data_IF_267289379845
#
_entry.id   IF_267289379845
#
_cell.length_a   1.000
_cell.length_b   1.000
_cell.length_c   1.000
_cell.angle_alpha   90.00
_cell.angle_beta   90.00
_cell.angle_gamma   90.00
#
_symmetry.space_group_name_H-M   'P 1'
#
loop_
_entity.id
_entity.type
_entity.pdbx_description
1 polymer ?
#
# COMPACT_ATOMS: atom_id res chain seq x y z
N UNK A 1 11.86 2.50 -8.91
CA UNK A 1 10.72 1.85 -7.44
C UNK A 1 9.30 1.45 -8.27
N UNK A 2 8.50 2.27 -8.77
CA UNK A 2 7.36 1.37 -9.31
C UNK A 2 7.58 0.52 -10.64
N UNK A 3 8.17 0.80 -11.62
CA UNK A 3 8.89 -0.20 -12.57
C UNK A 3 9.22 -1.68 -11.80
N UNK A 4 10.01 -1.02 -11.12
CA UNK A 4 10.90 -2.91 -10.91
C UNK A 4 10.07 -3.58 -10.13
N UNK A 5 8.87 -3.00 -9.66
CA UNK A 5 8.36 -3.40 -8.81
C UNK A 5 6.71 -4.14 -8.97
N UNK A 6 6.27 -3.41 -10.16
CA UNK A 6 5.52 -3.70 -11.30
C UNK A 6 5.82 -4.95 -12.09
N UNK A 7 7.27 -4.90 -12.71
CA UNK A 7 7.93 -6.20 -13.05
C UNK A 7 8.24 -7.09 -12.60
N UNK A 8 8.60 -7.11 -11.15
CA UNK A 8 8.76 -8.21 -10.25
C UNK A 8 7.42 -8.86 -10.20
N UNK A 9 6.43 -8.19 -9.32
CA UNK A 9 5.09 -8.82 -9.62
C UNK A 9 4.60 -9.94 -10.45
N UNK A 10 5.09 -9.66 -11.84
CA UNK A 10 4.19 -9.79 -13.13
C UNK A 10 4.97 -10.27 -14.05
N UNK A 11 6.28 -10.62 -13.78
CA UNK A 11 7.20 -11.46 -14.80
C UNK A 11 8.04 -12.28 -14.18
N UNK A 12 8.85 -11.63 -13.22
CA UNK A 12 9.59 -13.12 -12.42
C UNK A 12 10.12 -11.98 -10.91
N UNK A 13 9.51 -13.11 -10.11
CA UNK A 13 9.70 -12.84 -8.33
C UNK A 13 11.67 -12.46 -8.58
N UNK A 14 12.04 -11.36 -7.95
CA UNK A 14 13.36 -11.34 -7.52
C UNK A 14 13.57 -12.44 -6.17
N UNK A 15 14.97 -12.74 -6.37
CA UNK A 15 15.49 -13.68 -5.05
C UNK A 15 15.12 -12.76 -3.89
N UNK A 16 14.81 -13.42 -3.03
CA UNK A 16 14.39 -12.92 -1.68
C UNK A 16 15.45 -11.68 -1.27
N UNK A 17 17.04 -11.74 -1.35
CA UNK A 17 17.83 -10.26 -1.12
C UNK A 17 17.45 -9.43 -1.70
N UNK A 18 17.17 -9.59 -3.01
CA UNK A 18 17.42 -8.43 -3.94
C UNK A 18 15.68 -7.88 -3.82
N UNK A 19 15.24 -8.36 -3.47
CA UNK A 19 13.40 -8.29 -3.54
C UNK A 19 13.58 -7.09 -2.74
N UNK A 20 13.72 -7.26 -1.48
CA UNK A 20 13.90 -6.63 0.14
C UNK A 20 14.34 -5.84 -0.23
N UNK A 21 15.54 -6.19 0.06
CA UNK A 21 17.32 -5.26 0.31
C UNK A 21 16.82 -4.47 -0.97
N UNK A 22 16.59 -4.04 -2.44
CA UNK A 22 16.58 -3.13 -3.17
C UNK A 22 15.06 -1.79 -2.84
N UNK A 23 13.76 -2.68 -1.95
CA UNK A 23 13.05 -1.67 -1.88
C UNK A 23 13.69 -1.25 -0.49
N UNK A 24 14.26 -1.17 0.14
CA UNK A 24 14.28 -0.99 1.72
C UNK A 24 15.75 0.20 1.13
N UNK A 25 16.73 -0.55 0.43
CA UNK A 25 18.08 0.76 -0.31
C UNK A 25 16.87 1.89 -0.78
N UNK A 26 16.21 1.47 -1.89
CA UNK A 26 15.52 2.69 -2.26
C UNK A 26 14.49 3.54 -1.29
N UNK A 27 13.62 3.19 -0.58
CA UNK A 27 13.18 3.71 0.13
C UNK A 27 13.94 4.81 1.31
N UNK A 28 15.06 4.13 2.11
CA UNK A 28 16.06 5.10 2.89
C UNK A 28 16.64 6.12 2.44
N UNK A 29 17.26 5.84 0.66
CA UNK A 29 17.54 7.06 -0.20
C UNK A 29 16.40 8.24 -0.22
N UNK A 30 15.10 7.85 -0.87
CA UNK A 30 14.27 8.47 -0.96
C UNK A 30 13.69 9.56 0.35
N UNK A 31 13.78 8.83 0.95
CA UNK A 31 13.52 9.49 2.15
C UNK A 31 14.14 10.15 2.94
N UNK A 32 15.92 9.96 2.97
CA UNK A 32 16.69 10.82 3.43
C UNK A 32 16.55 12.26 2.83
N UNK A 33 16.61 12.03 1.01
CA UNK A 33 16.75 13.11 0.17
C UNK A 33 15.13 13.80 0.26
N UNK A 34 14.01 13.13 0.43
CA UNK A 34 12.79 14.10 0.51
C UNK A 34 12.53 15.10 1.97
N UNK A 35 13.07 13.67 3.27
CA UNK A 35 12.92 14.39 4.52
C UNK A 35 14.02 15.10 4.76
N UNK A 36 14.72 16.31 4.29
CA UNK A 36 16.13 16.89 4.46
C UNK A 36 16.46 17.55 6.15
N UNK A 37 17.24 17.14 6.74
CA UNK A 37 17.49 18.19 8.05
C UNK A 37 17.33 19.86 7.55
N UNK A 38 16.78 20.55 7.79
CA UNK A 38 16.55 21.92 8.21
C UNK A 38 17.57 22.82 8.18
N UNK A 39 19.03 22.65 8.53
CA UNK A 39 19.84 23.21 8.36
C UNK A 39 20.82 22.65 7.77
N UNK A 40 21.76 23.86 6.96
CA UNK A 40 22.57 23.43 5.86
C UNK A 40 23.72 22.28 6.51
N UNK A 41 23.93 22.94 7.68
CA UNK A 41 25.59 21.62 7.93
C UNK A 41 24.53 20.33 8.16
N UNK A 42 23.69 20.04 8.68
CA UNK A 42 23.16 19.11 8.89
C UNK A 42 22.74 18.21 7.74
N UNK A 43 22.73 18.75 6.44
CA UNK A 43 22.62 17.88 5.00
C UNK A 43 23.99 17.04 4.66
N UNK A 44 25.28 17.67 5.52
CA UNK A 44 26.37 16.36 5.17
C UNK A 44 26.00 15.34 5.67
N UNK A 45 25.34 15.32 7.02
CA UNK A 45 24.88 14.12 7.61
C UNK A 45 23.93 13.10 7.05
N UNK A 46 22.85 14.00 6.14
CA UNK A 46 21.91 13.24 5.46
C UNK A 46 22.82 12.59 3.89
N UNK A 47 23.54 13.24 3.65
CA UNK A 47 24.21 12.32 2.43
C UNK A 47 25.33 10.90 2.64
N UNK A 48 26.15 11.78 4.58
CA UNK A 48 26.82 10.27 5.39
C UNK A 48 25.75 9.03 5.44
N UNK A 49 24.58 9.46 6.00
CA UNK A 49 22.92 8.45 6.23
C UNK A 49 22.70 7.58 4.73
N UNK A 50 22.48 8.35 3.72
CA UNK A 50 22.11 7.34 2.85
C UNK A 50 23.51 6.89 2.41
N UNK A 51 24.86 7.21 2.58
CA UNK A 51 25.90 6.07 1.87
C UNK A 51 26.07 5.00 2.72
N UNK A 52 25.64 5.08 4.28
CA UNK A 52 26.18 4.13 5.37
C UNK A 52 24.91 3.06 5.11
N UNK A 53 23.27 3.91 4.60
CA UNK A 53 22.14 3.20 4.02
C UNK A 53 22.39 1.83 3.17
N UNK A 54 23.05 2.52 2.31
CA UNK A 54 23.70 1.89 0.70
C UNK A 54 24.80 0.75 1.37
N UNK A 55 25.30 1.23 2.32
CA UNK A 55 26.31 0.34 2.67
C UNK A 55 25.93 -0.98 3.33
N UNK A 56 25.03 -0.68 4.42
CA UNK A 56 24.33 -1.99 5.28
C UNK A 56 23.71 -2.52 4.42
N UNK A 57 22.66 -2.24 3.94
CA UNK A 57 22.10 -2.92 3.31
C UNK A 57 22.35 -3.65 1.95
N UNK A 58 23.70 -2.77 1.60
CA UNK A 58 24.27 -3.57 0.20
C UNK A 58 24.97 -4.98 1.36
N UNK A 59 25.68 -4.72 1.74
CA UNK A 59 26.38 -5.62 3.20
C UNK A 59 25.30 -6.95 2.78
N UNK A 60 24.21 -6.81 3.22
CA UNK A 60 23.52 -7.68 3.36
C UNK A 60 23.05 -8.34 1.99
N UNK A 61 22.75 -7.93 0.89
CA UNK A 61 22.41 -8.29 -0.13
C UNK A 61 23.65 -8.99 -0.47
N UNK A 62 24.85 -8.72 -0.40
CA UNK A 62 25.86 -9.28 -1.04
C UNK A 62 26.65 -10.98 -0.16
N UNK A 63 26.68 -10.48 0.92
CA UNK A 63 26.68 -11.29 1.57
C UNK A 63 25.47 -12.43 2.36
N UNK A 64 24.18 -12.40 1.70
CA UNK A 64 23.32 -12.95 2.33
C UNK A 64 23.13 -14.35 2.87
N UNK A 65 23.89 -15.17 1.63
CA UNK A 65 24.26 -16.70 1.86
C UNK A 65 25.20 -16.79 3.11
N UNK A 66 26.33 -15.79 3.19
CA UNK A 66 27.82 -16.27 4.03
C UNK A 66 26.96 -15.61 5.35
N UNK A 67 26.08 -14.65 5.92
CA UNK A 67 25.50 -14.61 6.78
C UNK A 67 24.21 -15.89 7.21
N UNK A 68 23.88 -15.96 6.79
CA UNK A 68 22.90 -17.50 7.33
C UNK A 68 23.06 -18.28 7.25
N UNK A 69 24.76 -18.91 7.06
CA UNK A 69 25.51 -20.02 7.27
C UNK A 69 26.47 -19.72 8.46
N UNK A 70 26.53 -18.34 9.05
CA UNK A 70 27.13 -18.32 10.21
C UNK A 70 26.27 -17.50 11.18
N UNK A 71 24.72 -17.83 11.56
CA UNK A 71 23.65 -17.34 11.98
C UNK A 71 24.44 -17.97 13.39
N UNK A 72 24.59 -17.05 14.30
CA UNK A 72 24.80 -17.67 15.84
C UNK A 72 26.62 -17.72 15.85
N UNK A 73 27.28 -17.15 14.71
CA UNK A 73 28.34 -17.05 15.02
C UNK A 73 29.09 -15.91 14.01
N UNK A 74 28.54 -14.43 14.14
CA UNK A 74 28.37 -13.09 13.19
C UNK A 74 29.89 -12.98 13.48
N UNK A 75 30.28 -12.08 12.45
CA UNK A 75 31.86 -12.09 12.93
C UNK A 75 31.22 -10.25 13.32
N UNK A 76 32.64 -9.64 14.29
CA UNK A 76 32.45 -8.06 14.93
C UNK A 76 32.19 -7.27 13.84
N UNK A 77 32.47 -7.63 12.67
CA UNK A 77 32.08 -6.84 11.98
C UNK A 77 30.48 -7.00 11.06
N UNK A 78 30.09 -7.80 10.91
CA UNK A 78 28.44 -8.07 10.76
C UNK A 78 27.86 -7.45 12.03
N UNK A 79 28.04 -7.26 13.32
CA UNK A 79 28.07 -7.03 14.49
C UNK A 79 27.59 -5.65 14.03
N UNK A 80 28.83 -4.59 13.89
CA UNK A 80 28.87 -3.22 13.73
C UNK A 80 28.08 -3.15 12.23
N UNK A 81 28.26 -3.70 11.31
CA UNK A 81 26.48 -3.14 10.30
C UNK A 81 25.88 -3.59 10.33
N UNK A 82 24.85 -4.52 11.57
CA UNK A 82 23.54 -4.47 12.14
C UNK A 82 23.24 -3.63 13.06
N UNK A 83 24.31 -2.99 13.95
CA UNK A 83 24.03 -1.84 14.95
C UNK A 83 23.71 -0.52 14.15
N UNK A 84 24.80 -0.08 12.92
CA UNK A 84 24.95 0.61 12.53
C UNK A 84 23.06 0.96 11.62
N UNK A 85 22.76 -0.01 10.90
CA UNK A 85 21.45 -0.55 10.44
C UNK A 85 20.66 0.29 11.22
N UNK A 86 20.24 -0.78 12.02
CA UNK A 86 19.05 -0.37 13.06
C UNK A 86 18.84 1.02 13.52
N UNK A 87 20.25 1.75 14.03
CA UNK A 87 20.28 3.06 14.04
C UNK A 87 20.31 4.30 13.46
N UNK A 88 20.00 3.46 11.87
CA UNK A 88 19.66 4.24 10.89
C UNK A 88 17.91 3.68 10.54
N UNK A 89 17.65 3.26 10.72
CA UNK A 89 15.95 2.43 10.77
C UNK A 89 15.44 3.32 11.78
N UNK A 90 16.01 3.41 12.81
CA UNK A 90 15.30 4.37 13.97
C UNK A 90 15.29 5.78 13.89
N UNK A 91 16.73 6.42 12.88
CA UNK A 91 16.48 7.82 12.15
C UNK A 91 15.66 7.65 10.84
N UNK A 92 15.67 6.82 10.29
CA UNK A 92 14.44 7.17 9.00
C UNK A 92 13.00 7.46 10.04
N UNK A 93 12.66 6.37 10.61
CA UNK A 93 11.43 6.54 11.31
C UNK A 93 10.98 7.81 12.02
N UNK A 94 12.06 8.07 12.62
CA UNK A 94 12.16 9.78 13.29
C UNK A 94 11.73 10.93 12.22
N UNK A 95 12.10 10.64 11.32
CA UNK A 95 12.30 11.86 10.08
C UNK A 95 10.70 12.32 9.33
N UNK A 96 10.07 10.96 9.01
CA UNK A 96 9.13 10.67 8.97
C UNK A 96 7.43 10.47 10.04
N UNK A 97 7.77 9.43 11.26
CA UNK A 97 6.43 9.95 11.73
C UNK A 97 6.86 9.96 12.99
N UNK A 98 8.18 10.71 13.41
CA UNK A 98 8.29 11.12 14.63
C UNK A 98 8.45 10.58 15.82
N UNK A 99 8.72 11.28 16.87
CA UNK A 99 9.62 10.48 18.21
C UNK A 99 9.12 9.85 19.01
N UNK A 100 7.49 9.30 18.28
CA UNK A 100 6.75 7.94 18.97
C UNK A 100 7.25 6.97 18.53
N UNK A 101 7.49 6.69 17.51
CA UNK A 101 8.07 5.41 16.77
C UNK A 101 9.40 5.32 17.43
N UNK A 102 10.34 6.23 17.22
CA UNK A 102 11.94 6.32 18.49
C UNK A 102 11.72 6.00 19.57
N UNK A 103 10.74 6.27 20.52
CA UNK A 103 10.56 5.80 21.89
C UNK A 103 10.25 4.11 21.80
N UNK A 104 9.24 4.04 21.00
CA UNK A 104 8.86 2.60 21.58
C UNK A 104 9.96 1.74 20.67
N UNK A 105 10.41 2.08 19.72
CA UNK A 105 12.04 1.58 19.12
C UNK A 105 12.69 1.38 20.31
N UNK A 106 13.06 2.48 20.39
CA UNK A 106 14.25 2.50 21.70
C UNK A 106 14.17 1.58 23.34
N UNK A 107 12.14 1.77 23.67
CA UNK A 107 12.10 0.98 24.34
C UNK A 107 12.15 -0.63 24.27
N UNK A 108 12.17 -1.02 22.64
CA UNK A 108 12.11 -1.96 22.68
C UNK A 108 13.23 -2.67 22.80
N UNK A 109 14.11 -1.58 22.14
CA UNK A 109 15.66 -2.72 22.16
C UNK A 109 16.68 -2.87 23.75
N UNK A 110 16.00 -2.01 24.62
CA UNK A 110 16.26 -2.03 26.13
C UNK A 110 15.62 -3.47 26.48
N UNK A 111 14.38 -3.29 26.47
CA UNK A 111 13.52 -4.55 26.47
C UNK A 111 14.83 -6.13 26.08
N UNK A 112 14.37 -5.78 25.05
CA UNK A 112 15.75 -7.01 24.77
C UNK A 112 17.21 -7.37 24.57
N UNK A 113 17.75 -5.77 25.18
CA UNK A 113 18.78 -6.52 26.52
C UNK A 113 18.93 -6.41 27.94
N UNK A 114 18.15 -6.00 28.47
CA UNK A 114 17.56 -6.01 30.00
C UNK A 114 16.58 -7.17 30.12
N UNK A 115 16.03 -8.11 29.25
CA UNK A 115 14.91 -8.89 29.84
C UNK A 115 14.69 -9.76 30.50
N UNK A 116 15.88 -9.79 31.11
CA UNK A 116 16.25 -10.75 32.85
C UNK A 116 15.82 -9.50 34.12
N UNK A 117 15.53 -8.28 33.92
CA UNK A 117 14.89 -7.40 34.78
C UNK A 117 13.40 -6.89 34.95
N UNK A 118 12.87 -8.21 33.84
CA UNK A 118 11.16 -7.78 33.82
C UNK A 118 10.53 -8.87 34.43
N UNK A 119 9.20 -8.08 34.43
CA UNK A 119 8.59 -9.06 35.61
C UNK A 119 8.24 -10.52 34.84
N UNK A 120 7.78 -11.20 35.68
CA UNK A 120 8.16 -13.01 35.14
C UNK A 120 7.37 -13.23 34.31
N UNK A 121 6.24 -12.71 33.39
CA UNK A 121 5.15 -12.76 32.59
C UNK A 121 6.42 -12.20 31.59
N UNK A 122 7.02 -11.29 31.70
CA UNK A 122 7.53 -10.97 30.51
C UNK A 122 9.35 -10.82 30.49
N UNK A 123 9.79 -11.59 30.94
CA UNK A 123 11.25 -12.02 31.55
C UNK A 123 12.43 -13.15 30.68
N UNK A 124 12.78 -12.69 30.14
CA UNK A 124 14.03 -13.25 29.21
C UNK A 124 15.18 -13.01 29.81
N UNK A 125 16.40 -14.02 29.06
CA UNK A 125 17.70 -14.11 29.28
C UNK A 125 18.72 -12.85 28.84
N UNK A 126 17.63 -11.96 28.31
CA UNK A 126 18.90 -10.63 27.56
C UNK A 126 19.38 -11.37 26.73
N UNK A 127 20.20 -10.59 25.97
CA UNK A 127 21.57 -10.66 25.48
C UNK A 127 22.68 -9.15 25.64
N UNK A 128 23.42 -9.08 25.11
CA UNK A 128 24.20 -7.78 24.24
C UNK A 128 23.75 -6.76 23.51
N UNK A 129 23.63 -5.51 23.38
CA UNK A 129 23.45 -5.25 22.56
C UNK A 129 23.66 -5.26 20.82
N UNK A 130 25.36 -5.36 20.55
CA UNK A 130 25.15 -5.90 19.35
C UNK A 130 24.58 -7.33 18.75
N UNK A 131 24.17 -8.36 19.28
CA UNK A 131 23.66 -9.28 19.58
C UNK A 131 22.00 -9.30 18.79
N UNK A 132 21.53 -8.63 20.11
CA UNK A 132 20.32 -8.05 19.61
C UNK A 132 20.20 -7.46 18.62
N UNK A 133 21.21 -6.77 17.98
CA UNK A 133 21.24 -5.40 16.86
C UNK A 133 21.50 -6.42 15.27
N UNK A 134 22.19 -7.42 16.13
CA UNK A 134 22.38 -8.91 14.74
C UNK A 134 21.33 -9.45 14.67
N UNK A 135 20.60 -9.85 15.70
CA UNK A 135 19.53 -10.59 15.31
C UNK A 135 18.30 -10.23 14.95
N UNK A 136 17.89 -8.70 15.02
CA UNK A 136 17.19 -8.08 14.63
C UNK A 136 17.32 -7.54 13.11
N UNK A 137 17.96 -7.18 12.59
CA UNK A 137 18.92 -6.91 11.54
C UNK A 137 19.24 -7.61 10.54
N UNK A 138 19.63 -9.13 10.83
CA UNK A 138 19.77 -10.06 9.73
C UNK A 138 18.80 -11.47 9.68
N UNK A 139 17.98 -11.59 10.46
CA UNK A 139 17.20 -12.82 10.67
C UNK A 139 15.91 -12.27 10.10
N UNK A 140 15.40 -13.58 9.85
CA UNK A 140 13.91 -13.56 9.22
C UNK A 140 12.45 -12.75 9.38
N UNK A 141 12.35 -12.47 10.81
CA UNK A 141 11.52 -11.85 11.82
C UNK A 141 12.24 -10.40 11.90
N UNK A 142 13.29 -9.87 11.52
CA UNK A 142 13.93 -8.60 11.56
C UNK A 142 13.29 -7.57 10.63
N UNK A 143 14.47 -6.95 10.68
CA UNK A 143 13.98 -5.15 9.29
C UNK A 143 13.90 -6.17 8.00
N UNK A 144 14.87 -6.88 7.53
CA UNK A 144 14.37 -7.52 6.22
C UNK A 144 13.33 -8.67 6.15
N UNK A 145 12.76 -8.96 7.47
CA UNK A 145 11.97 -9.75 7.69
C UNK A 145 10.37 -9.93 6.81
N UNK A 146 9.23 -10.57 7.58
CA UNK A 146 7.91 -10.01 6.85
C UNK A 146 7.24 -8.98 6.41
N UNK A 147 7.86 -7.49 7.13
CA UNK A 147 7.27 -6.46 6.84
C UNK A 147 7.67 -6.06 5.80
N UNK A 148 9.88 -6.16 5.57
CA UNK A 148 10.08 -6.08 4.57
C UNK A 148 9.32 -6.59 2.79
N UNK A 149 9.19 -7.97 3.13
CA UNK A 149 8.97 -9.00 2.51
C UNK A 149 7.43 -8.38 1.80
N UNK A 150 6.14 -7.92 2.95
CA UNK A 150 5.05 -7.27 2.73
C UNK A 150 4.31 -6.03 1.68
N UNK A 151 5.36 -5.59 2.90
CA UNK A 151 6.03 -3.78 1.53
C UNK A 151 5.99 -4.19 0.45
N UNK A 152 7.06 -4.68 -0.29
CA UNK A 152 7.88 -4.91 -1.37
C UNK A 152 7.26 -5.59 -2.13
N UNK A 153 6.06 -6.27 -1.64
CA UNK A 153 5.30 -7.69 -2.70
C UNK A 153 3.55 -7.33 -2.72
N UNK A 154 3.22 -6.43 -1.62
CA UNK A 154 1.74 -6.47 -1.69
C UNK A 154 1.49 -4.86 -1.66
N UNK A 155 2.09 -4.25 -0.65
CA UNK A 155 1.38 -2.82 -0.21
C UNK A 155 1.78 -1.77 -1.41
N UNK A 156 3.37 -1.87 -1.67
CA UNK A 156 3.56 -0.98 -2.55
C UNK A 156 2.57 -0.72 -3.84
N UNK A 157 2.18 -1.54 -4.60
CA UNK A 157 1.28 -1.85 -5.80
C UNK A 157 -0.26 -2.09 -5.04
N UNK A 158 -0.53 -1.87 -4.46
CA UNK A 158 -1.76 -1.35 -3.49
C UNK A 158 -1.39 0.28 -3.10
N UNK A 159 -0.77 0.66 -2.70
CA UNK A 159 -0.39 2.24 -3.06
C UNK A 159 -0.99 2.83 -3.83
N UNK A 160 0.41 2.47 -5.33
CA UNK A 160 0.08 2.88 -6.50
C UNK A 160 -1.22 2.64 -6.98
N UNK A 161 -1.93 1.71 -6.88
CA UNK A 161 -3.41 1.58 -6.83
C UNK A 161 -4.47 2.65 -6.82
N UNK A 162 -4.19 2.97 -5.74
CA UNK A 162 -5.06 3.83 -4.70
C UNK A 162 -4.72 5.32 -5.25
N UNK A 163 -3.41 5.51 -5.44
CA UNK A 163 -3.14 6.75 -5.92
C UNK A 163 -3.15 7.27 -7.98
N UNK A 164 -3.59 5.82 -8.68
CA UNK A 164 -3.99 6.09 -9.65
C UNK A 164 -5.63 6.15 -9.64
N UNK A 165 -6.33 5.35 -8.72
CA UNK A 165 -7.58 5.55 -9.01
C UNK A 165 -7.97 6.88 -8.01
N UNK A 166 -6.84 7.37 -7.37
CA UNK A 166 -8.01 9.34 -7.06
C UNK A 166 -7.77 9.87 -7.98
N UNK A 167 -6.71 9.94 -8.87
CA UNK A 167 -6.41 10.50 -10.16
C UNK A 167 -7.27 10.37 -11.42
N UNK A 168 -7.83 9.07 -11.30
CA UNK A 168 -8.82 8.42 -12.86
C UNK A 168 -10.40 9.09 -12.59
N UNK A 169 -10.53 10.28 -11.04
CA UNK A 169 -11.78 10.53 -10.98
C UNK A 169 -12.63 9.85 -9.80
N UNK A 170 -12.30 8.72 -9.91
CA UNK A 170 -13.09 7.54 -9.58
C UNK A 170 -13.77 8.37 -8.14
N UNK A 171 -13.07 9.34 -7.28
CA UNK A 171 -13.35 9.35 -6.07
C UNK A 171 -14.48 10.52 -6.12
N UNK A 172 -14.61 11.21 -7.00
CA UNK A 172 -16.18 11.61 -7.20
C UNK A 172 -17.30 11.32 -7.45
N UNK A 173 -17.33 9.75 -7.44
CA UNK A 173 -17.99 8.49 -7.26
C UNK A 173 -18.50 8.22 -6.24
N UNK A 174 -17.43 8.30 -5.10
CA UNK A 174 -17.57 7.68 -3.95
C UNK A 174 -18.09 9.12 -2.85
N UNK A 175 -18.33 9.82 -3.50
CA UNK A 175 -18.58 11.34 -2.79
C UNK A 175 -20.43 11.28 -3.46
N UNK A 176 -20.37 11.49 -4.58
CA UNK A 176 -21.74 12.17 -5.03
C UNK A 176 -22.88 10.99 -4.98
N UNK A 177 -22.33 9.41 -5.63
CA UNK A 177 -23.24 8.80 -4.78
C UNK A 177 -23.67 8.31 -3.90
N UNK A 178 -22.84 8.53 -2.69
CA UNK A 178 -23.63 8.31 -1.25
C UNK A 178 -24.28 9.92 -0.88
N UNK A 179 -24.13 10.95 -1.53
CA UNK A 179 -24.74 11.98 -1.55
C UNK A 179 -26.34 12.29 -1.89
N UNK A 180 -25.98 11.63 -2.87
CA UNK A 180 -28.01 11.32 -3.39
C UNK A 180 -28.63 10.47 -3.42
N UNK A 181 -27.99 9.34 -2.53
CA UNK A 181 -28.42 8.52 -1.60
C UNK A 181 -29.05 8.45 -0.23
N UNK A 182 -28.37 9.29 0.22
CA UNK A 182 -28.69 9.08 2.11
C UNK A 182 -28.29 10.80 2.19
N UNK A 183 -27.71 11.58 1.40
CA UNK A 183 -27.37 13.35 1.91
C UNK A 183 -28.66 14.04 2.19
N UNK A 184 -30.19 13.29 2.08
CA UNK A 184 -31.31 14.50 2.55
C UNK A 184 -32.06 13.89 3.78
N UNK A 185 -30.90 12.64 4.42
CA UNK A 185 -31.77 12.62 5.41
C UNK A 185 -31.34 13.25 6.74
N UNK A 186 -32.01 12.48 7.87
CA UNK A 186 -31.40 13.48 8.84
C UNK A 186 -29.80 12.69 9.25
N UNK A 187 -28.57 14.02 9.52
CA UNK A 187 -27.82 13.85 9.67
C UNK A 187 -27.18 13.61 8.35
N UNK A 188 -27.68 13.88 7.37
CA UNK A 188 -27.26 13.62 5.80
C UNK A 188 -25.11 13.22 5.56
N UNK A 189 -25.20 14.65 5.68
CA UNK A 189 -23.88 15.17 5.58
C UNK A 189 -22.78 14.26 5.94
N UNK A 190 -22.72 13.77 7.56
CA UNK A 190 -21.92 13.15 8.52
C UNK A 190 -22.43 11.97 8.09
N UNK A 191 -23.48 11.56 7.63
CA UNK A 191 -23.85 9.95 6.90
C UNK A 191 -22.95 9.82 5.40
N UNK A 192 -23.35 10.39 4.88
CA UNK A 192 -22.09 10.94 3.64
C UNK A 192 -20.99 10.27 3.64
N UNK A 193 -20.42 11.17 5.09
CA UNK A 193 -18.51 11.37 5.06
C UNK A 193 -18.00 9.58 5.77
N UNK A 194 -19.50 8.89 6.39
CA UNK A 194 -19.13 7.95 7.08
C UNK A 194 -18.61 6.41 5.46
N UNK A 195 -19.93 6.89 4.70
CA UNK A 195 -20.19 5.89 3.66
C UNK A 195 -18.99 6.34 2.83
N UNK A 196 -18.52 7.16 2.11
CA UNK A 196 -17.74 7.71 1.54
C UNK A 196 -15.96 7.40 1.77
N UNK A 197 -15.94 7.69 3.47
CA UNK A 197 -14.93 7.03 3.86
C UNK A 197 -14.70 5.86 3.99
N UNK A 198 -15.71 4.95 4.54
CA UNK A 198 -15.66 3.96 4.11
C UNK A 198 -15.20 2.99 2.67
N UNK A 199 -15.80 3.74 2.02
CA UNK A 199 -15.73 3.23 0.57
C UNK A 199 -14.11 3.62 -0.10
N UNK A 200 -13.53 4.55 -0.13
CA UNK A 200 -12.66 5.39 -0.37
C UNK A 200 -11.36 5.08 0.39
N UNK A 201 -11.90 4.36 2.12
CA UNK A 201 -10.93 4.04 2.82
C UNK A 201 -10.51 2.52 2.34
N UNK A 202 -11.70 1.48 2.05
CA UNK A 202 -11.56 0.33 1.47
C UNK A 202 -10.69 0.06 0.00
N UNK A 203 -9.71 1.30 -0.11
CA UNK A 203 -9.14 1.46 -1.76
C UNK A 203 -7.52 2.32 -1.35
N UNK A 204 -7.76 2.84 -0.65
CA UNK A 204 -6.79 3.39 0.27
C UNK A 204 -5.59 3.17 1.23
N UNK A 205 -6.32 2.22 1.78
CA UNK A 205 -5.75 1.59 3.53
C UNK A 205 -5.02 2.31 4.13
N UNK A 206 -5.80 3.43 3.99
CA UNK A 206 -4.68 4.76 4.67
C UNK A 206 -5.15 5.53 5.46
N UNK A 207 -5.96 5.29 6.83
CA UNK A 207 -6.78 6.57 7.68
C UNK A 207 -6.70 7.63 7.52
N UNK A 208 -4.58 7.92 7.48
CA UNK A 208 -4.58 9.54 7.48
C UNK A 208 -4.85 10.38 5.67
N UNK A 209 -4.88 9.21 4.42
CA UNK A 209 -5.09 9.89 3.30
C UNK A 209 -6.72 10.02 3.04
N UNK A 210 -6.94 8.66 3.68
CA UNK A 210 -8.50 8.89 3.73
C UNK A 210 -9.11 10.41 4.14
N UNK A 211 -8.82 10.33 5.54
CA UNK A 211 -9.24 11.98 6.53
C UNK A 211 -8.88 13.11 5.26
N UNK A 212 -7.95 13.19 4.93
CA UNK A 212 -7.30 14.41 4.06
C UNK A 212 -8.09 14.29 2.48
N UNK A 213 -8.28 12.90 2.22
CA UNK A 213 -9.21 13.28 0.42
C UNK A 213 -10.40 13.62 1.16
N UNK A 214 -11.25 12.94 1.81
CA UNK A 214 -12.89 12.89 1.91
C UNK A 214 -12.60 13.99 2.61
N UNK A 215 -11.79 14.30 3.79
CA UNK A 215 -12.50 15.22 4.61
C UNK A 215 -12.00 16.75 3.95
N UNK A 216 -12.04 17.07 2.85
CA UNK A 216 -11.26 18.31 2.33
C UNK A 216 -12.81 18.71 1.92
N UNK A 217 -14.07 17.55 1.44
CA UNK A 217 -15.27 17.55 1.47
C UNK A 217 -16.00 17.96 2.01
N UNK A 218 -16.25 16.61 3.45
CA UNK A 218 -17.03 16.19 4.03
C UNK A 218 -17.13 17.13 4.96
N UNK A 219 -16.16 17.67 5.72
CA UNK A 219 -15.97 18.33 6.73
C UNK A 219 -16.74 19.55 6.48
N UNK A 220 -16.34 20.59 5.36
CA UNK A 220 -17.23 21.90 5.24
C UNK A 220 -18.82 21.50 4.76
N UNK A 221 -18.80 20.17 4.30
CA UNK A 221 -20.27 20.06 3.71
C UNK A 221 -21.22 19.99 5.29
N UNK A 222 -20.98 18.95 6.33
CA UNK A 222 -21.30 19.13 7.71
C UNK A 222 -20.90 20.42 8.45
N UNK A 223 -20.06 21.26 8.09
CA UNK A 223 -20.58 22.52 8.90
C UNK A 223 -21.12 23.35 8.61
N UNK A 224 -21.62 23.32 7.62
CA UNK A 224 -22.94 24.12 6.87
C UNK A 224 -24.13 23.33 7.31
N UNK A 225 -24.22 21.69 7.30
CA UNK A 225 -25.57 21.40 7.46
C UNK A 225 -25.56 22.21 9.20
N UNK A 226 -24.68 22.32 10.20
CA UNK A 226 -25.05 22.43 11.12
C UNK A 226 -23.86 22.00 12.17
N UNK A 227 -23.45 20.84 11.74
CA UNK A 227 -22.39 20.49 12.66
C UNK A 227 -21.47 21.23 13.47
N UNK A 228 -20.96 21.06 14.66
CA UNK A 228 -20.28 22.01 15.28
C UNK A 228 -19.19 21.34 14.62
N UNK A 229 -17.95 21.97 14.50
CA UNK A 229 -16.57 22.16 14.07
C UNK A 229 -15.77 21.10 14.56
N UNK A 230 -15.53 20.82 15.64
CA UNK A 230 -14.99 19.93 16.60
C UNK A 230 -16.18 18.43 16.24
N UNK A 231 -17.08 18.25 16.09
CA UNK A 231 -17.80 16.95 16.12
C UNK A 231 -17.62 16.72 14.60
N UNK A 232 -17.49 17.46 13.85
CA UNK A 232 -17.67 17.24 12.16
C UNK A 232 -16.04 16.95 11.92
N UNK A 233 -15.07 17.82 12.56
CA UNK A 233 -13.91 17.43 12.52
C UNK A 233 -13.20 16.29 13.38
N UNK A 234 -14.12 15.40 14.35
CA UNK A 234 -13.75 14.14 14.90
C UNK A 234 -14.61 12.79 14.01
N UNK A 235 -15.84 13.33 13.81
CA UNK A 235 -16.29 12.06 12.53
C UNK A 235 -16.04 11.56 11.20
N UNK A 236 -15.04 12.62 10.88
CA UNK A 236 -14.21 12.36 9.31
C UNK A 236 -13.20 11.18 9.60
N UNK A 237 -12.61 11.77 10.53
CA UNK A 237 -10.85 10.52 11.09
C UNK A 237 -11.59 9.26 11.63
N UNK A 238 -12.61 9.14 12.42
CA UNK A 238 -13.64 8.06 12.80
C UNK A 238 -13.91 6.82 11.86
N UNK A 239 -14.66 8.07 10.64
CA UNK A 239 -15.27 6.92 9.79
C UNK A 239 -14.00 6.48 8.48
N UNK A 240 -12.52 7.44 8.66
CA UNK A 240 -11.33 6.95 7.67
C UNK A 240 -10.90 5.77 8.36
N UNK A 241 -10.71 5.74 9.64
CA UNK A 241 -10.11 4.60 9.96
C UNK A 241 -10.53 3.15 9.92
N UNK A 242 -11.56 3.42 9.20
CA UNK A 242 -12.84 2.25 8.80
C UNK A 242 -11.42 1.60 7.72
N UNK A 243 -11.26 2.07 7.08
CA UNK A 243 -9.95 2.05 5.80
C UNK A 243 -9.15 0.80 6.15
N UNK A 244 -8.57 0.73 7.27
CA UNK A 244 -7.47 0.15 7.54
C UNK A 244 -7.71 -1.21 7.48
N UNK A 245 -9.04 -1.58 7.84
CA UNK A 245 -9.86 -2.84 7.84
C UNK A 245 -10.94 -3.71 7.02
N UNK A 246 -11.46 -2.60 6.23
CA UNK A 246 -12.04 -2.69 4.91
C UNK A 246 -12.17 -3.30 3.77
N UNK A 247 -12.40 -4.89 3.80
CA UNK A 247 -12.35 -5.01 2.05
C UNK A 247 -12.30 -4.26 1.05
N UNK A 248 -11.81 -4.18 -0.22
CA UNK A 248 -10.94 -5.39 -0.56
C UNK A 248 -9.61 -5.57 -0.13
N UNK A 249 -8.88 -4.13 0.22
CA UNK A 249 -7.48 -3.88 0.21
C UNK A 249 -6.89 -3.66 1.53
N UNK A 250 -7.50 -2.89 2.17
CA UNK A 250 -6.93 -3.05 3.76
C UNK A 250 -6.39 -2.25 3.89
N UNK A 251 -5.52 -1.93 5.10
CA UNK A 251 -4.17 -1.58 5.50
C UNK A 251 -2.92 -2.46 5.46
N UNK A 252 -2.01 -2.34 5.67
CA UNK A 252 -0.79 -3.20 5.51
C UNK A 252 -1.26 -4.31 6.62
N UNK A 253 -2.02 -4.35 7.43
CA UNK A 253 -2.50 -5.04 8.46
C UNK A 253 -2.59 -6.18 8.01
N UNK A 254 -4.07 -6.45 6.97
CA UNK A 254 -4.37 -7.18 6.70
C UNK A 254 -3.10 -8.68 5.60
N UNK A 255 -2.12 -7.25 5.15
CA UNK A 255 -1.19 -8.57 4.58
C UNK A 255 -0.44 -8.90 5.70
N UNK A 256 -0.16 -7.89 6.91
CA UNK A 256 0.48 -8.96 7.71
C UNK A 256 0.30 -10.00 8.46
N UNK A 257 -1.14 -10.03 8.44
CA UNK A 257 -2.35 -11.00 9.17
C UNK A 257 -2.05 -12.26 8.20
N UNK A 258 -2.14 -12.18 6.97
CA UNK A 258 -1.69 -13.23 5.58
C UNK A 258 -0.82 -14.06 6.59
N UNK A 259 0.59 -13.19 6.04
CA UNK A 259 1.50 -13.29 5.98
C UNK A 259 2.30 -14.43 7.37
N UNK A 260 1.72 -13.76 8.52
CA UNK A 260 1.75 -14.25 10.20
C UNK A 260 1.38 -15.71 10.07
N UNK A 261 0.39 -15.79 9.78
CA UNK A 261 -0.83 -17.01 10.24
C UNK A 261 -0.97 -17.86 9.24
N UNK A 262 0.20 -17.09 7.61
CA UNK A 262 -0.31 -18.42 6.63
C UNK A 262 -1.77 -18.73 6.18
N UNK A 263 -2.24 -17.68 6.75
CA UNK A 263 -3.86 -17.82 5.91
C UNK A 263 -4.09 -17.16 4.91
N UNK A 264 -4.62 -17.68 3.38
CA UNK A 264 -4.45 -16.92 2.10
C UNK A 264 -5.22 -15.41 2.26
N UNK A 265 -5.15 -14.70 1.88
CA UNK A 265 -5.77 -13.04 2.12
C UNK A 265 -7.19 -13.16 1.91
N UNK A 266 -7.60 -13.78 0.17
CA UNK A 266 -9.05 -14.01 0.12
C UNK A 266 -9.76 -14.41 1.73
N UNK A 267 -9.30 -14.97 2.41
CA UNK A 267 -10.34 -15.53 3.66
C UNK A 267 -9.99 -14.47 4.68
N UNK A 268 -9.01 -13.90 5.05
CA UNK A 268 -8.77 -12.96 5.85
C UNK A 268 -9.94 -11.80 5.58
N UNK A 269 -10.00 -11.17 3.88
CA UNK A 269 -10.99 -10.49 3.46
C UNK A 269 -12.41 -10.48 3.49
N UNK A 270 -12.47 -11.73 3.51
CA UNK A 270 -13.93 -12.29 4.37
C UNK A 270 -14.26 -12.18 5.45
N UNK A 271 -13.18 -12.64 6.43
CA UNK A 271 -13.12 -12.46 7.33
C UNK A 271 -13.83 -10.76 8.29
N UNK A 272 -12.69 -10.08 7.86
CA UNK A 272 -12.89 -8.64 7.90
C UNK A 272 -13.75 -7.89 8.06
N UNK A 273 -14.80 -8.27 6.68
CA UNK A 273 -16.25 -7.82 6.34
C UNK A 273 -16.96 -7.71 7.38
N UNK A 274 -17.21 -8.41 8.54
CA UNK A 274 -17.97 -8.65 9.57
C UNK A 274 -17.70 -6.98 10.32
N UNK A 275 -16.26 -7.17 11.26
CA UNK A 275 -15.82 -6.25 11.88
C UNK A 275 -16.38 -5.23 11.56
N UNK A 276 -15.71 -4.65 10.12
CA UNK A 276 -15.46 -4.05 9.39
C UNK A 276 -17.32 -3.38 9.05
N UNK A 277 -17.96 -4.21 8.35
CA UNK A 277 -19.25 -3.80 9.23
C UNK A 277 -19.94 -2.84 9.58
N UNK A 278 -19.40 -4.13 11.27
CA UNK A 278 -20.17 -3.21 12.80
C UNK A 278 -19.54 -2.24 12.97
N UNK A 279 -18.08 -1.95 12.75
CA UNK A 279 -17.44 -0.68 12.76
C UNK A 279 -18.29 0.74 12.28
N UNK A 280 -18.68 0.79 10.65
CA UNK A 280 -19.18 1.42 10.16
C UNK A 280 -20.45 1.89 10.24
N UNK A 281 -20.99 0.61 10.73
CA UNK A 281 -22.44 0.63 11.32
C UNK A 281 -22.69 1.46 12.65
N UNK A 282 -21.49 1.07 13.58
CA UNK A 282 -21.51 1.59 14.81
C UNK A 282 -21.56 3.25 14.82
N UNK A 283 -20.11 3.79 13.84
CA UNK A 283 -19.92 5.16 13.92
C UNK A 283 -21.60 6.08 12.95
N UNK A 284 -22.01 5.27 11.67
CA UNK A 284 -23.03 5.76 11.21
C UNK A 284 -24.15 5.97 12.52
N UNK A 285 -24.29 5.01 12.74
CA UNK A 285 -25.70 5.03 14.23
C UNK A 285 -25.15 6.42 15.47
N UNK A 286 -24.17 6.20 15.46
CA UNK A 286 -23.41 7.55 16.55
C UNK A 286 -23.88 8.76 15.60
N UNK A 287 -23.53 9.65 14.46
CA UNK A 287 -23.89 10.19 13.72
C UNK A 287 -24.86 10.39 13.64
N UNK A 288 -26.35 9.54 13.61
CA UNK A 288 -27.63 9.65 13.46
C UNK A 288 -28.17 10.36 14.64
N UNK A 289 -27.83 9.92 15.71
CA UNK A 289 -28.60 10.18 16.90
C UNK A 289 -27.45 11.15 17.26
N UNK A 290 -26.08 11.92 16.87
CA UNK A 290 -25.84 13.40 17.14
C UNK A 290 -26.69 14.21 16.50
N UNK A 291 -26.88 14.16 14.92
CA UNK A 291 -27.75 14.85 14.13
C UNK A 291 -29.06 14.80 14.73
N UNK A 292 -29.96 14.19 14.93
CA UNK A 292 -31.18 13.79 15.61
C UNK A 292 -31.08 14.74 17.26
N UNK A 293 -30.44 15.08 17.60
CA UNK A 293 -30.39 15.83 19.15
C UNK A 293 -30.20 17.20 18.65
N UNK A 294 -29.08 17.60 17.75
CA UNK A 294 -29.18 19.10 17.28
C UNK A 294 -30.16 19.28 16.34
N UNK A 295 -31.05 18.68 15.87
CA UNK A 295 -31.93 18.56 14.54
C UNK A 295 -31.76 18.54 13.58
N UNK A 296 -30.20 18.38 12.82
CA UNK A 296 -29.46 19.00 11.83
C UNK A 296 -30.26 17.93 10.83
N UNK A 297 -30.64 18.45 9.78
CA UNK A 297 -31.23 17.55 8.38
C UNK A 297 -30.46 17.65 7.52
N UNK A 298 -30.25 17.17 7.08
CA UNK A 298 -29.62 17.33 5.04
C UNK A 298 -30.40 18.26 4.08
N UNK A 299 -29.52 18.20 3.09
CA UNK A 299 -30.35 19.01 1.77
C UNK A 299 -29.82 17.92 0.95
N UNK A 300 -31.57 17.72 -0.35
CA UNK A 300 -31.42 17.35 -1.56
C UNK A 300 -30.68 17.61 -2.68
N UNK A 301 -29.71 16.47 -2.94
CA UNK A 301 -28.66 16.38 -4.42
C UNK A 301 -29.62 17.00 -5.26
N UNK A 302 -28.99 17.53 -6.44
CA UNK A 302 -29.60 17.80 -7.23
C UNK A 302 -30.03 16.84 -8.89
N UNK A 303 -28.74 15.99 -8.34
CA UNK A 303 -29.27 14.84 -9.27
C UNK A 303 -29.34 13.04 -8.65
N UNK A 304 -30.47 12.38 -9.13
CA UNK A 304 -30.74 11.27 -8.45
C UNK A 304 -30.01 9.79 -8.40
N UNK A 305 -29.90 8.70 -7.16
CA UNK A 305 -28.85 8.27 -7.29
C UNK A 305 -28.58 7.02 -7.84
N UNK A 306 -29.92 6.69 -8.69
CA UNK A 306 -29.76 5.81 -9.72
C UNK A 306 -29.27 6.98 -11.13
N UNK A 307 -29.42 7.85 -11.40
CA UNK A 307 -28.92 8.46 -12.27
C UNK A 307 -27.20 8.62 -11.67
N UNK A 308 -26.82 8.99 -11.58
CA UNK A 308 -25.60 8.63 -11.13
C UNK A 308 -24.35 7.48 -11.06
N UNK A 309 -25.40 6.34 -10.58
CA UNK A 309 -25.40 4.39 -10.61
C UNK A 309 -24.80 4.54 -11.81
N UNK A 310 -26.24 4.78 -13.32
CA UNK A 310 -26.07 4.77 -14.49
C UNK A 310 -24.92 5.65 -15.12
N UNK A 311 -24.52 6.72 -14.98
CA UNK A 311 -23.93 6.96 -15.49
C UNK A 311 -22.12 6.81 -14.28
N UNK A 312 -22.14 7.05 -13.63
CA UNK A 312 -20.80 6.62 -13.25
C UNK A 312 -20.17 5.40 -12.55
N UNK A 313 -20.93 4.38 -12.92
CA UNK A 313 -20.59 2.74 -12.36
C UNK A 313 -19.40 2.43 -12.89
N UNK A 314 -19.05 2.46 -14.21
CA UNK A 314 -17.42 2.44 -14.37
C UNK A 314 -16.31 2.81 -13.65
N UNK A 315 -16.34 3.91 -12.72
CA UNK A 315 -15.47 3.78 -11.69
C UNK A 315 -15.45 2.92 -10.18
N UNK A 316 -16.37 2.19 -10.05
CA UNK A 316 -16.41 0.66 -9.60
C UNK A 316 -15.75 -0.23 -10.17
N UNK A 317 -15.42 -0.38 -11.31
CA UNK A 317 -14.81 -1.81 -12.15
C UNK A 317 -13.53 -1.96 -11.63
N UNK A 318 -12.56 -0.92 -11.45
CA UNK A 318 -11.39 -1.19 -10.69
C UNK A 318 -11.31 -2.02 -9.05
N UNK A 319 -12.09 -1.49 -8.31
CA UNK A 319 -12.38 -2.26 -7.09
C UNK A 319 -13.13 -4.05 -7.70
N UNK A 320 -14.24 -3.74 -8.18
CA UNK A 320 -14.94 -5.06 -8.57
C UNK A 320 -13.62 -5.95 -9.30
N UNK A 321 -12.76 -5.58 -10.07
CA UNK A 321 -11.67 -6.23 -10.78
C UNK A 321 -10.62 -7.09 -9.78
N UNK A 322 -10.27 -6.12 -9.05
CA UNK A 322 -9.42 -6.39 -7.65
C UNK A 322 -9.99 -7.47 -6.92
N UNK A 323 -11.46 -7.50 -6.37
CA UNK A 323 -12.05 -8.31 -5.30
C UNK A 323 -12.40 -9.85 -5.94
N UNK A 324 -12.57 -9.64 -7.59
CA UNK A 324 -12.69 -11.23 -8.17
C UNK A 324 -11.74 -11.80 -8.80
N UNK A 325 -10.49 -11.21 -9.05
CA UNK A 325 -9.24 -11.89 -9.04
C UNK A 325 -8.84 -12.34 -7.42
N UNK A 326 -8.75 -12.07 -6.73
CA UNK A 326 -8.26 -12.23 -4.96
C UNK A 326 -8.67 -13.15 -4.70
N UNK A 327 -10.48 -13.04 -4.94
CA UNK A 327 -11.56 -14.44 -4.82
C UNK A 327 -11.32 -15.62 -5.20
N UNK A 328 -10.87 -15.54 -6.87
CA UNK A 328 -10.42 -16.47 -7.65
C UNK A 328 -9.23 -17.23 -7.34
N UNK A 329 -8.49 -16.63 -6.09
CA UNK A 329 -6.80 -17.48 -5.97
C UNK A 329 -5.99 -17.12 -6.36
N UNK A 330 -6.10 -15.84 -7.43
CA UNK A 330 -4.83 -15.02 -7.83
C UNK A 330 -4.05 -14.24 -6.69
N UNK A 331 -2.59 -14.07 -7.00
CA UNK A 331 -1.94 -13.59 -6.17
C UNK A 331 -2.81 -12.13 -5.85
N UNK A 332 -2.28 -11.21 -4.37
CA UNK A 332 -2.75 -9.89 -4.53
C UNK A 332 -2.23 -9.04 -5.47
N UNK A 333 -1.10 -9.09 -5.58
CA UNK A 333 0.36 -8.40 -6.67
C UNK A 333 -0.05 -8.11 -8.16
N UNK A 334 -0.28 -9.89 -8.86
CA UNK A 334 -1.69 -9.65 -9.98
C UNK A 334 -2.66 -8.77 -9.69
N UNK A 335 -3.69 -9.08 -8.93
CA UNK A 335 -5.03 -8.14 -8.63
C UNK A 335 -4.68 -6.86 -8.56
N UNK A 336 -3.87 -6.76 -7.83
CA UNK A 336 -3.35 -4.78 -7.40
C UNK A 336 -2.92 -4.52 -9.21
N UNK A 337 -1.77 -4.74 -10.04
CA UNK A 337 -1.82 -4.55 -11.52
C UNK A 337 -2.86 -4.78 -12.28
N UNK A 338 -3.93 -5.55 -11.95
CA UNK A 338 -5.30 -5.30 -13.13
C UNK A 338 -5.94 -4.49 -12.73
N UNK A 339 -6.41 -4.33 -11.50
CA UNK A 339 -6.75 -2.98 -10.87
C UNK A 339 -6.46 -2.06 -11.17
N UNK A 340 -4.87 -1.74 -11.53
CA UNK A 340 -4.43 -0.85 -11.62
C UNK A 340 -4.79 -0.30 -13.39
N UNK A 341 -4.83 -1.43 -14.13
CA UNK A 341 -4.69 -1.50 -15.57
C UNK A 341 -6.34 -0.95 -15.61
N UNK A 342 -7.08 -1.43 -15.18
CA UNK A 342 -9.07 -1.35 -15.12
C UNK A 342 -9.03 0.72 -14.40
N UNK A 343 -8.12 1.29 -13.85
CA UNK A 343 -8.23 2.17 -13.19
C UNK A 343 -7.62 3.48 -14.63
N UNK A 344 -6.86 3.47 -15.71
CA UNK A 344 -6.07 3.86 -16.22
C UNK A 344 -6.85 3.65 -17.41
N UNK A 345 -8.38 2.74 -17.44
CA UNK A 345 -8.95 3.01 -18.56
C UNK A 345 -9.96 3.46 -18.12
N UNK A 346 -10.70 3.52 -17.06
CA UNK A 346 -11.40 4.41 -16.72
C UNK A 346 -11.08 5.81 -16.73
N UNK A 347 -10.10 6.05 -16.06
CA UNK A 347 -9.73 7.13 -16.53
C UNK A 347 -10.01 8.41 -17.99
N UNK A 348 -10.30 7.89 -19.09
CA UNK A 348 -10.63 7.72 -19.98
C UNK A 348 -11.83 8.40 -20.41
N UNK A 349 -12.65 8.57 -19.88
CA UNK A 349 -14.33 8.77 -19.18
C UNK A 349 -14.13 10.45 -19.32
N UNK A 350 -13.20 11.03 -18.73
CA UNK A 350 -13.61 12.42 -18.95
C UNK A 350 -12.02 12.79 -19.49
N UNK A 351 -11.96 13.89 -20.04
CA UNK A 351 -11.07 14.62 -20.91
C UNK A 351 -9.83 15.13 -19.27
N UNK A 352 -10.28 15.77 -18.50
CA UNK A 352 -9.52 15.92 -17.51
C UNK A 352 -8.97 14.73 -16.39
N UNK A 353 -8.89 13.47 -16.46
CA UNK A 353 -8.62 12.51 -16.05
C UNK A 353 -7.91 11.66 -16.66
N UNK A 354 -7.74 11.89 -17.64
CA UNK A 354 -7.00 11.22 -18.46
C UNK A 354 -5.37 10.28 -18.26
N UNK A 355 -5.50 8.94 -18.38
CA UNK A 355 -3.75 8.80 -17.96
C UNK A 355 -3.47 7.79 -19.24
N UNK A 356 -2.05 7.95 -19.35
CA UNK A 356 -1.43 7.29 -20.34
C UNK A 356 -2.04 5.50 -20.40
N UNK A 357 -2.39 4.83 -21.55
CA UNK A 357 -2.37 3.63 -21.72
C UNK A 357 -1.78 2.80 -21.57
N UNK A 358 -0.40 2.96 -21.30
CA UNK A 358 0.52 1.91 -21.20
C UNK A 358 0.12 0.89 -20.66
N UNK A 359 0.03 1.02 -18.86
CA UNK A 359 -0.24 0.00 -17.92
C UNK A 359 -1.64 -1.24 -18.72
N UNK A 360 -2.43 -0.24 -19.16
CA UNK A 360 -3.83 -1.11 -19.73
C UNK A 360 -3.05 -1.86 -20.48
N UNK A 361 -2.42 -1.73 -21.78
CA UNK A 361 -1.86 -2.09 -22.79
C UNK A 361 -1.23 -4.04 -22.01
N UNK A 362 -0.29 -3.20 -21.34
CA UNK A 362 0.54 -3.91 -20.70
C UNK A 362 -0.13 -5.57 -19.76
N UNK A 363 -1.20 -4.71 -19.21
CA UNK A 363 -2.10 -5.74 -18.64
C UNK A 363 -2.80 -6.89 -19.78
N UNK A 364 -3.14 -5.88 -20.72
CA UNK A 364 -4.39 -6.61 -21.03
C UNK A 364 -3.32 -7.31 -22.36
N UNK A 365 -2.58 -7.46 -22.63
CA UNK A 365 -1.62 -8.56 -23.22
C UNK A 365 -1.22 -9.61 -22.44
N UNK A 366 -1.10 -9.12 -21.09
CA UNK A 366 -0.73 -10.23 -19.92
C UNK A 366 -2.05 -11.19 -19.63
N UNK A 367 -3.40 -10.49 -19.40
CA UNK A 367 -4.83 -11.15 -19.66
C UNK A 367 -4.82 -11.83 -20.84
N UNK A 368 -4.52 -11.20 -21.98
CA UNK A 368 -4.70 -11.90 -23.17
C UNK A 368 -3.96 -13.11 -23.28
N UNK A 369 -2.50 -12.82 -23.13
CA UNK A 369 -1.61 -14.19 -23.53
C UNK A 369 -1.91 -15.47 -22.23
N UNK A 370 -2.02 -15.12 -21.25
CA UNK A 370 -2.17 -15.78 -20.05
C UNK A 370 -3.36 -16.51 -19.77
N UNK A 371 -3.96 -16.31 -19.93
CA UNK A 371 -5.73 -16.54 -19.89
C UNK A 371 -6.53 -17.03 -21.03
N UNK A 372 -6.50 -16.28 -22.15
CA UNK A 372 -7.34 -16.69 -23.17
C UNK A 372 -6.56 -17.55 -24.13
N UNK A 373 -5.51 -16.91 -24.54
CA UNK A 373 -4.81 -17.96 -25.86
C UNK A 373 -4.52 -19.80 -25.57
N UNK A 374 -4.31 -19.96 -23.97
CA UNK A 374 -4.21 -21.44 -24.17
C UNK A 374 -5.64 -21.88 -24.08
N UNK A 375 -6.59 -21.18 -23.72
CA UNK A 375 -7.61 -21.69 -24.32
C UNK A 375 -8.05 -22.09 -25.97
N UNK A 376 -7.39 -21.33 -26.29
CA UNK A 376 -7.39 -21.15 -27.81
C UNK A 376 -6.59 -22.02 -28.49
N UNK A 377 -5.40 -21.90 -27.87
CA UNK A 377 -3.88 -22.63 -28.98
C UNK A 377 -3.93 -24.29 -28.44
N UNK A 378 -4.51 -24.91 -27.06
CA UNK A 378 -4.47 -26.05 -26.41
C UNK A 378 -5.11 -27.05 -27.38
N UNK A 379 -6.51 -26.77 -27.85
CA UNK A 379 -7.32 -27.64 -28.42
C UNK A 379 -6.88 -28.14 -30.08
N UNK A 380 -6.09 -26.43 -30.86
CA UNK A 380 -5.42 -26.56 -31.97
C UNK A 380 -4.51 -27.54 -31.83
N UNK A 381 -3.35 -27.13 -30.94
CA UNK A 381 -2.14 -27.80 -31.38
C UNK A 381 -1.61 -29.27 -30.54
N UNK A 382 -2.82 -29.64 -29.65
CA UNK A 382 -1.66 -30.61 -28.62
C UNK A 382 -1.38 -30.25 -27.53
N UNK A 383 -0.10 -31.01 -26.90
CA UNK A 383 0.81 -31.29 -26.70
C UNK A 383 1.81 -30.37 -26.94
N UNK A 384 2.18 -29.89 -28.13
CA UNK A 384 3.08 -29.25 -29.02
C UNK A 384 2.87 -27.89 -28.83
N UNK A 385 1.72 -27.65 -28.66
CA UNK A 385 1.20 -26.17 -28.16
C UNK A 385 1.59 -25.63 -26.83
N UNK A 386 1.73 -26.15 -25.86
CA UNK A 386 1.85 -25.82 -24.90
C UNK A 386 3.78 -25.34 -24.34
N UNK A 387 4.47 -26.22 -25.15
CA UNK A 387 6.20 -25.69 -25.34
C UNK A 387 6.14 -24.58 -26.50
N UNK A 388 5.29 -24.19 -27.75
CA UNK A 388 5.16 -23.16 -27.93
C UNK A 388 4.44 -21.88 -27.37
N UNK A 389 3.40 -22.27 -26.97
CA UNK A 389 3.01 -21.01 -25.71
C UNK A 389 3.98 -20.78 -24.52
N UNK A 390 4.80 -21.79 -23.75
CA UNK A 390 5.64 -21.35 -22.93
C UNK A 390 6.88 -20.56 -23.42
N UNK A 391 7.30 -20.80 -25.15
CA UNK A 391 8.45 -19.54 -25.42
C UNK A 391 7.70 -18.30 -25.75
N UNK A 392 6.55 -18.52 -26.34
CA UNK A 392 6.20 -17.35 -27.33
C UNK A 392 5.41 -16.47 -26.13
N UNK A 393 4.50 -17.02 -25.04
CA UNK A 393 3.97 -16.37 -24.48
C UNK A 393 4.48 -16.28 -22.97
N UNK A 394 5.55 -16.10 -23.04
CA UNK A 394 6.61 -15.70 -21.80
C UNK A 394 6.43 -15.13 -21.36
N UNK A 395 5.68 -14.43 -19.65
CA UNK A 395 5.47 -13.21 -19.07
C UNK A 395 5.97 -12.38 -19.51
N UNK A 396 7.45 -12.33 -19.78
CA UNK A 396 8.68 -11.41 -20.52
C UNK A 396 8.52 -11.31 -21.29
N UNK A 397 7.94 -11.74 -22.59
CA UNK A 397 7.55 -11.45 -23.92
C UNK A 397 6.49 -10.98 -24.13
N UNK A 398 5.00 -11.05 -23.08
CA UNK A 398 4.02 -10.16 -22.92
C UNK A 398 3.84 -9.12 -22.70
N UNK A 399 5.22 -8.61 -21.77
CA UNK A 399 5.05 -7.21 -21.47
C UNK A 399 5.68 -6.67 -22.24
N UNK A 400 6.78 -7.00 -22.96
CA UNK A 400 7.98 -6.97 -24.49
C UNK A 400 6.58 -6.12 -25.43
N UNK A 401 5.60 -6.98 -25.99
CA UNK A 401 4.41 -7.03 -26.62
C UNK A 401 3.83 -5.74 -26.35
N UNK A 402 3.29 -5.71 -24.96
CA UNK A 402 2.63 -4.37 -24.44
C UNK A 402 2.84 -3.36 -24.51
N UNK A 403 4.56 -3.55 -24.02
CA UNK A 403 5.13 -2.31 -24.65
C UNK A 403 5.58 -1.75 -26.00
N UNK A 404 5.68 -2.45 -26.82
CA UNK A 404 5.78 -1.97 -27.87
C UNK A 404 4.25 -1.63 -28.53
N UNK A 405 3.12 -2.71 -28.94
CA UNK A 405 2.20 -1.98 -28.67
C UNK A 405 1.82 -0.96 -27.92
N UNK A 406 2.21 -0.33 -26.69
CA UNK A 406 1.92 0.72 -26.29
C UNK A 406 2.33 2.37 -27.07
N UNK A 407 3.62 1.76 -27.63
CA UNK A 407 4.18 3.09 -27.98
C UNK A 407 3.55 2.80 -29.68
N UNK A 408 3.57 2.09 -30.36
CA UNK A 408 2.65 2.29 -31.21
C UNK A 408 1.37 2.75 -31.17
N UNK A 409 0.64 2.94 -30.58
CA UNK A 409 -0.57 3.65 -30.19
C UNK A 409 -0.14 4.87 -29.63
N UNK A 410 0.78 5.04 -28.74
CA UNK A 410 1.41 6.84 -28.58
C UNK A 410 1.39 7.27 -29.87
N UNK A 411 2.25 6.64 -30.85
CA UNK A 411 2.78 6.98 -32.15
C UNK A 411 1.31 7.96 -32.73
N UNK A 412 0.33 6.73 -32.95
CA UNK A 412 -0.73 6.62 -33.44
C UNK A 412 -1.51 7.71 -32.96
N UNK A 413 -1.91 8.23 -31.89
CA UNK A 413 -2.67 9.14 -31.12
C UNK A 413 -1.98 10.37 -30.98
N UNK A 414 -0.82 9.93 -31.27
CA UNK A 414 0.39 11.67 -31.79
C UNK A 414 0.01 12.08 -32.93
N UNK A 415 -0.32 11.48 -33.95
CA UNK A 415 -0.90 11.89 -35.42
C UNK A 415 -2.16 12.18 -35.50
N UNK A 416 -3.16 11.38 -34.53
CA UNK A 416 -4.19 12.25 -34.37
C UNK A 416 -4.45 13.60 -33.60
N UNK A 417 -3.94 13.98 -33.13
CA UNK A 417 -3.81 15.26 -32.73
C UNK A 417 -4.64 15.03 -30.98
N UNK A 418 -4.02 14.47 -30.39
CA UNK A 418 -4.46 14.00 -28.95
C UNK A 418 -3.31 14.87 -27.94
N UNK A 419 -3.13 14.92 -27.24
CA UNK A 419 -2.43 15.91 -25.99
C UNK A 419 -1.69 14.98 -25.06
N UNK A 420 -1.01 13.56 -25.77
CA UNK A 420 -0.51 12.67 -25.19
C UNK A 420 0.12 12.66 -24.16
N UNK A 421 1.21 14.44 -23.93
CA UNK A 421 1.79 14.54 -23.60
C UNK A 421 1.33 15.07 -21.81
N UNK A 422 0.02 15.81 -22.04
CA UNK A 422 -0.74 15.93 -20.28
C UNK A 422 -1.32 14.90 -20.08
N UNK A 423 -1.18 13.21 -20.45
CA UNK A 423 -1.63 11.89 -20.27
C UNK A 423 -0.72 11.57 -19.14
N UNK A 424 0.60 11.35 -19.93
CA UNK A 424 1.52 10.79 -19.87
C UNK A 424 1.88 11.85 -18.20
N UNK A 425 2.08 13.34 -17.98
CA UNK A 425 1.86 14.15 -17.41
C UNK A 425 1.19 13.23 -16.05
N UNK A 426 0.14 12.90 -16.64
CA UNK A 426 -0.73 12.71 -14.96
C UNK A 426 -0.57 10.98 -15.06
N UNK A 427 0.34 10.33 -15.85
CA UNK A 427 0.46 9.12 -15.46
C UNK A 427 1.93 8.86 -14.40
N UNK A 428 3.19 10.30 -14.48
CA UNK A 428 3.92 10.22 -13.91
C UNK A 428 3.31 10.79 -12.31
N UNK A 429 2.72 11.82 -12.29
CA UNK A 429 1.90 12.36 -11.17
C UNK A 429 1.53 11.30 -10.25
N UNK A 430 0.51 10.36 -10.53
CA UNK A 430 0.00 9.82 -10.03
C UNK A 430 0.90 8.62 -9.48
N UNK A 431 2.12 8.14 -10.79
CA UNK A 431 3.42 7.24 -10.06
C UNK A 431 3.68 7.92 -8.78
N UNK A 432 4.21 9.33 -9.18
CA UNK A 432 5.04 9.87 -8.39
C UNK A 432 4.10 9.45 -6.37
N UNK A 433 3.03 10.33 -6.62
CA UNK A 433 1.71 10.33 -5.39
C UNK A 433 2.27 8.72 -4.80
N UNK A 434 1.52 7.94 -5.59
CA UNK A 434 1.80 6.31 -5.27
C UNK A 434 3.51 6.28 -4.20
N UNK A 435 4.60 6.58 -5.37
CA UNK A 435 5.54 6.33 -4.49
C UNK A 435 5.46 7.05 -3.48
N UNK A 436 5.35 8.38 -3.26
CA UNK A 436 5.64 8.97 -1.99
C UNK A 436 4.78 8.49 -0.69
N UNK A 437 3.52 8.26 -0.90
CA UNK A 437 3.09 7.21 0.01
C UNK A 437 3.40 6.11 0.37
N UNK A 438 3.55 5.41 -0.32
CA UNK A 438 4.99 4.01 -0.06
C UNK A 438 5.81 4.40 1.13
N UNK A 439 6.75 5.30 0.29
CA UNK A 439 7.75 5.80 1.48
C UNK A 439 7.55 5.91 2.63
N UNK A 440 6.63 6.53 3.33
CA UNK A 440 6.15 6.77 4.38
C UNK A 440 5.70 5.45 5.25
N UNK A 441 4.93 4.69 4.76
CA UNK A 441 4.78 3.49 4.89
C UNK A 441 6.37 2.77 5.36
N UNK A 442 7.13 2.92 4.12
CA UNK A 442 8.28 1.85 4.07
C UNK A 442 9.30 2.48 5.35
N UNK A 443 9.59 3.87 5.68
CA UNK A 443 10.31 4.28 6.79
C UNK A 443 9.65 3.76 8.00
N UNK A 444 9.37 3.26 7.90
CA UNK A 444 8.71 2.65 10.09
C UNK A 444 9.13 0.94 9.84
N UNK A 445 9.03 0.39 8.27
CA UNK A 445 9.49 -1.11 8.32
C UNK A 445 10.67 -1.28 9.23
N UNK A 446 11.95 -0.30 9.64
CA UNK A 446 13.20 -0.70 10.42
C UNK A 446 12.47 -0.53 11.92
N UNK A 447 11.57 0.36 12.23
CA UNK A 447 11.46 0.33 13.82
C UNK A 447 10.24 -0.65 13.68
N UNK A 448 9.34 -1.41 13.15
CA UNK A 448 8.78 -2.48 13.01
C UNK A 448 9.08 -4.11 13.19
N UNK A 449 10.19 -3.65 12.54
CA UNK A 449 11.03 -4.94 12.24
C UNK A 449 11.83 -5.24 13.45
N UNK A 450 12.46 -3.96 14.18
CA UNK A 450 12.83 -4.11 15.66
C UNK A 450 11.63 -4.56 16.32
N UNK A 451 10.75 -4.25 16.20
CA UNK A 451 9.40 -4.49 17.48
C UNK A 451 9.34 -6.10 17.33
N UNK A 452 8.95 -6.72 15.69
CA UNK A 452 8.37 -7.73 15.57
C UNK A 452 9.70 -8.63 16.17
N UNK A 453 11.06 -8.82 15.38
CA UNK A 453 12.32 -9.50 15.87
C UNK A 453 12.71 -9.10 17.48
N UNK A 454 12.40 -8.30 18.45
CA UNK A 454 12.59 -8.19 19.72
C UNK A 454 11.30 -9.14 20.15
N UNK A 455 9.98 -9.19 20.11
CA UNK A 455 8.70 -9.80 20.36
C UNK A 455 9.13 -11.55 19.83
N UNK A 456 9.40 -11.79 18.81
CA UNK A 456 10.11 -13.33 18.28
C UNK A 456 10.97 -13.61 19.47
N UNK A 457 12.32 -12.64 19.19
CA UNK A 457 13.62 -12.45 20.25
C UNK A 457 13.36 -13.34 21.62
N UNK A 458 12.07 -12.30 22.20
CA UNK A 458 11.83 -12.00 23.70
C UNK A 458 10.94 -14.07 24.50
N UNK A 459 10.54 -14.25 22.84
CA UNK A 459 9.52 -15.54 22.87
C UNK A 459 8.24 -14.89 23.10
N UNK A 460 7.72 -14.08 23.45
CA UNK A 460 6.27 -13.08 23.85
C UNK A 460 5.49 -13.59 22.48
N UNK A 461 5.98 -14.06 21.35
CA UNK A 461 4.57 -14.37 20.60
C UNK A 461 4.34 -15.63 20.82
N UNK A 462 5.07 -16.40 21.71
CA UNK A 462 4.33 -17.90 21.84
C UNK A 462 4.02 -18.06 22.68
N UNK A 463 4.24 -17.42 23.98
CA UNK A 463 3.02 -16.78 25.23
C UNK A 463 1.38 -16.24 24.38
#
# INVERSE_FOLDING_TARGET
>A
LVLFYSYSAVVRPAATQYHRGIYVIITYILVFLLYKSKHKWLRVVDYLLIFLSIFTVGYWIVYFEAINYRTGAETPFDMFVAVVGVLIGIELARRVVGNVFVIIGTVMLIYAVYGHLAPDLFAHAGDTFPAVCTSIFYKSDGVFGIMANVLATYVILFVLFGAFLEKSGAQRFFIDYPLAAVGHRIGGPAKVSVIASGLFGSISGSAIANTVSTGAFTIPMMKKAGFRPHVAGGIEPAASISGMFMPPIMGAGGFIMAELTGVPYSKIMLVAIFPAFMYVFSVFVMVHYEAKMHNIRGEKSEHSATEILKTQWPYTLPLIVITIFMLTGYSPAYSAILGLATCVAVSHKTKDTRIDLTVFWIAAALIIGQLLLPWIIKPIMGESGNAFMEKVFSARLLVLYGLVFSIIMLFYRRSRGTDVKSELISFVKASRAGAENSLKIGAVVGVIGIIIGVLTYSGLVLT
#
